data_IF_224002218141
#
_entry.id   IF_224002218141
#
_cell.length_a   1.000
_cell.length_b   1.000
_cell.length_c   1.000
_cell.angle_alpha   90.00
_cell.angle_beta   90.00
_cell.angle_gamma   90.00
#
_symmetry.space_group_name_H-M   'P 1'
#
loop_
_entity.id
_entity.type
_entity.pdbx_description
1 polymer ?
#
# COMPACT_ATOMS: atom_id res chain seq x y z
N UNK A 1 31.69 32.96 1.10
CA UNK A 1 30.28 31.80 1.02
C UNK A 1 29.28 32.00 0.19
N UNK A 2 29.58 30.67 -0.99
CA UNK A 2 28.33 30.80 -2.01
C UNK A 2 27.16 31.02 -2.12
N UNK A 3 26.52 31.86 -2.51
CA UNK A 3 24.94 31.94 -2.62
C UNK A 3 24.58 30.92 -3.29
N UNK A 4 23.56 30.74 -2.62
CA UNK A 4 22.76 29.22 -2.83
C UNK A 4 21.55 30.27 -3.46
N UNK A 5 21.45 29.92 -4.79
CA UNK A 5 20.34 30.99 -5.75
C UNK A 5 19.18 29.77 -5.33
N UNK A 6 17.82 30.67 -4.88
CA UNK A 6 16.80 30.02 -4.64
C UNK A 6 16.46 29.43 -6.44
N UNK A 7 15.62 27.81 -6.10
CA UNK A 7 15.51 27.65 -7.37
C UNK A 7 14.33 28.13 -8.10
N UNK A 8 14.34 28.22 -9.34
CA UNK A 8 12.95 28.61 -10.23
C UNK A 8 11.62 27.83 -10.14
N UNK A 9 10.41 28.22 -10.47
CA UNK A 9 9.58 27.30 -9.85
C UNK A 9 9.41 26.18 -10.92
N UNK A 10 9.98 26.17 -12.32
CA UNK A 10 10.07 25.12 -13.48
C UNK A 10 11.37 24.04 -12.24
N UNK A 11 11.87 24.37 -12.06
CA UNK A 11 13.03 23.76 -11.54
C UNK A 11 12.52 23.37 -10.41
N UNK A 12 12.34 23.66 -9.37
CA UNK A 12 10.96 23.40 -8.41
C UNK A 12 10.67 21.96 -8.75
N UNK A 13 9.09 22.50 -9.99
CA UNK A 13 8.29 21.12 -10.11
C UNK A 13 8.96 20.50 -11.15
N UNK A 14 9.91 20.15 -11.67
CA UNK A 14 10.94 19.23 -12.24
C UNK A 14 11.38 18.09 -11.52
N UNK A 15 11.80 18.88 -10.11
CA UNK A 15 12.37 17.80 -9.31
C UNK A 15 11.54 17.16 -8.53
N UNK A 16 10.26 18.20 -7.99
CA UNK A 16 9.18 17.42 -7.58
C UNK A 16 7.76 16.16 -8.38
N UNK A 17 8.09 16.45 -9.49
CA UNK A 17 7.01 15.97 -10.10
C UNK A 17 7.57 14.46 -10.43
N UNK A 18 8.04 13.56 -10.29
CA UNK A 18 8.42 12.25 -9.90
C UNK A 18 7.95 11.55 -8.53
N UNK A 19 8.23 12.37 -7.65
CA UNK A 19 7.54 11.97 -6.05
C UNK A 19 6.17 12.60 -6.31
N UNK A 20 4.88 13.52 -6.63
CA UNK A 20 4.30 13.55 -7.13
C UNK A 20 3.35 12.42 -7.69
N UNK A 21 3.92 12.00 -8.99
CA UNK A 21 3.60 10.85 -9.76
C UNK A 21 3.18 9.45 -8.56
N UNK A 22 4.51 9.25 -8.26
CA UNK A 22 4.41 8.09 -7.55
C UNK A 22 3.79 8.15 -6.41
N UNK A 23 3.95 8.80 -5.49
CA UNK A 23 2.58 9.42 -4.22
C UNK A 23 1.14 8.93 -5.17
N UNK A 24 0.75 9.88 -5.98
CA UNK A 24 -0.43 9.51 -6.76
C UNK A 24 -1.08 7.93 -7.47
N UNK A 25 0.62 7.31 -7.75
CA UNK A 25 0.10 6.15 -7.95
C UNK A 25 -0.14 4.65 -6.93
N UNK A 26 0.61 5.04 -5.95
CA UNK A 26 0.91 4.45 -4.41
C UNK A 26 -0.81 4.87 -3.70
N UNK A 27 -1.25 5.86 -4.10
CA UNK A 27 -2.41 6.12 -3.19
C UNK A 27 -3.65 5.21 -4.52
N UNK A 28 -3.44 5.48 -5.55
CA UNK A 28 -4.28 4.35 -6.57
C UNK A 28 -3.89 3.19 -6.43
N UNK A 29 -2.88 2.52 -6.03
CA UNK A 29 -3.02 1.55 -5.83
C UNK A 29 -3.22 0.75 -4.68
N UNK A 30 -3.20 1.25 -3.39
CA UNK A 30 -3.66 1.55 -2.41
C UNK A 30 -5.48 1.11 -2.07
N UNK A 31 -5.79 2.15 -2.89
CA UNK A 31 -7.33 2.02 -2.85
C UNK A 31 -8.10 1.03 -3.58
N UNK A 32 -7.40 1.08 -4.72
CA UNK A 32 -7.74 -0.84 -5.11
C UNK A 32 -8.03 -2.20 -4.80
N UNK A 33 -6.60 -1.90 -3.33
CA UNK A 33 -6.07 -3.34 -2.71
C UNK A 33 -7.63 -3.35 -1.55
N UNK A 34 -8.00 -2.21 -0.93
CA UNK A 34 -9.57 -1.73 -0.21
C UNK A 34 -10.65 -1.83 -0.86
N UNK A 35 -10.66 -1.99 -2.44
CA UNK A 35 -11.82 -2.24 -3.08
C UNK A 35 -11.73 -3.95 -2.82
N UNK A 36 -10.74 -4.46 -3.09
CA UNK A 36 -10.54 -5.68 -3.51
C UNK A 36 -10.91 -6.66 -2.01
N UNK A 37 -10.22 -6.05 -0.85
CA UNK A 37 -10.46 -6.37 0.23
C UNK A 37 -11.82 -6.10 0.75
N UNK A 38 -12.84 -5.04 0.17
CA UNK A 38 -13.99 -5.23 0.26
C UNK A 38 -14.79 -6.15 -0.16
N UNK A 39 -14.14 -6.87 -1.96
CA UNK A 39 -15.38 -8.02 -1.92
C UNK A 39 -14.87 -9.42 -1.31
N UNK A 40 -13.39 -9.55 -0.57
CA UNK A 40 -13.22 -10.45 0.67
C UNK A 40 -14.16 -10.11 1.47
N UNK A 41 -14.28 -9.00 2.03
CA UNK A 41 -15.49 -9.36 3.37
C UNK A 41 -16.69 -9.36 2.88
N UNK A 42 -17.20 -9.06 1.48
CA UNK A 42 -18.67 -9.40 1.21
C UNK A 42 -18.80 -11.02 1.52
N UNK A 43 -17.59 -11.40 0.53
CA UNK A 43 -17.39 -12.98 0.52
C UNK A 43 -17.50 -14.10 2.05
N UNK A 44 -16.49 -12.97 3.03
CA UNK A 44 -16.46 -14.26 3.80
C UNK A 44 -17.46 -13.49 5.24
N UNK A 45 -18.44 -12.54 5.14
CA UNK A 45 -19.08 -12.05 6.14
C UNK A 45 -20.50 -12.73 5.56
N UNK A 46 -20.65 -13.02 4.91
CA UNK A 46 -21.48 -14.44 4.63
C UNK A 46 -23.30 -13.34 4.84
N UNK A 47 -22.83 -11.83 4.53
CA UNK A 47 -23.97 -11.49 4.17
C UNK A 47 -25.06 -11.40 2.90
N UNK A 48 -26.17 -11.44 2.82
CA UNK A 48 -26.82 -12.26 1.94
C UNK A 48 -26.89 -11.18 0.74
N UNK A 49 -26.88 -9.52 0.79
CA UNK A 49 -26.77 -8.70 0.11
C UNK A 49 -25.51 -7.98 0.19
N UNK A 50 -24.80 -8.18 -1.49
CA UNK A 50 -23.55 -7.57 -1.39
C UNK A 50 -23.42 -6.30 -0.92
N UNK A 51 -24.68 -5.64 -1.52
CA UNK A 51 -24.79 -3.94 -0.84
C UNK A 51 -24.59 -3.64 0.17
N UNK A 52 -25.29 -4.75 0.49
CA UNK A 52 -25.30 -4.61 2.29
C UNK A 52 -23.97 -4.28 3.20
N UNK A 53 -23.36 -5.35 2.17
CA UNK A 53 -21.77 -5.68 2.74
C UNK A 53 -21.43 -4.37 2.24
N UNK A 54 -21.08 -3.81 1.02
CA UNK A 54 -20.23 -2.66 0.47
C UNK A 54 -21.18 -1.42 2.11
N UNK A 55 -22.09 -1.31 2.24
CA UNK A 55 -22.62 -0.23 2.47
C UNK A 55 -21.65 -0.26 4.30
N UNK A 56 -22.25 -1.27 4.91
CA UNK A 56 -21.29 -1.53 6.00
C UNK A 56 -19.24 -1.18 5.87
N UNK A 57 -18.98 -2.02 4.74
CA UNK A 57 -17.72 -1.49 4.75
C UNK A 57 -16.86 -0.27 4.27
N UNK A 58 -18.06 0.56 3.73
CA UNK A 58 -17.59 2.11 3.12
C UNK A 58 -18.18 2.66 4.51
N UNK A 59 -18.66 2.51 5.21
CA UNK A 59 -19.40 2.99 6.37
C UNK A 59 -18.08 3.08 7.54
N UNK A 60 -17.04 2.38 7.65
CA UNK A 60 -16.26 1.90 8.66
C UNK A 60 -15.51 3.20 8.52
N UNK A 61 -14.97 3.81 9.49
CA UNK A 61 -14.09 5.16 9.07
C UNK A 61 -12.37 4.93 8.98
N UNK A 62 -12.35 3.72 9.35
CA UNK A 62 -10.69 3.63 9.17
C UNK A 62 -10.45 1.79 8.61
N UNK A 63 -9.20 1.65 7.96
CA UNK A 63 -8.72 0.67 7.01
C UNK A 63 -8.31 -0.22 7.85
N UNK A 64 -7.81 -0.02 9.71
CA UNK A 64 -7.80 -1.10 10.42
C UNK A 64 -9.13 -1.35 10.89
N UNK A 65 -9.74 -1.13 11.45
CA UNK A 65 -11.30 -1.41 11.40
C UNK A 65 -11.99 -2.25 10.64
N UNK A 66 -11.55 -2.07 9.19
CA UNK A 66 -11.42 -2.83 7.69
C UNK A 66 -11.59 -4.26 7.88
N UNK A 67 -9.80 -4.30 7.86
CA UNK A 67 -9.47 -5.59 7.70
C UNK A 67 -9.88 -6.05 9.28
N UNK A 68 -10.24 -5.59 10.61
CA UNK A 68 -10.47 -6.62 11.18
C UNK A 68 -11.71 -7.19 11.35
N UNK A 69 -12.66 -6.77 10.68
CA UNK A 69 -13.83 -7.01 10.30
C UNK A 69 -13.89 -7.77 9.20
N UNK A 70 -12.85 -8.07 8.26
CA UNK A 70 -12.40 -9.00 7.45
C UNK A 70 -11.93 -10.75 8.25
N UNK A 71 -10.90 -10.36 9.43
CA UNK A 71 -10.17 -10.97 9.56
C UNK A 71 -11.15 -11.77 10.52
N UNK A 72 -12.28 -11.00 11.25
CA UNK A 72 -13.44 -11.40 12.50
C UNK A 72 -14.36 -12.32 11.65
N UNK A 73 -14.56 -11.93 10.73
CA UNK A 73 -15.46 -12.54 9.54
C UNK A 73 -15.29 -13.98 9.18
N UNK A 74 -13.79 -14.12 8.99
CA UNK A 74 -12.70 -15.29 8.31
C UNK A 74 -12.44 -15.90 9.13
N UNK A 75 -12.67 -15.88 10.46
CA UNK A 75 -12.68 -16.76 11.47
C UNK A 75 -13.44 -17.52 11.87
N UNK A 76 -14.51 -17.13 11.68
CA UNK A 76 -15.68 -17.77 11.95
C UNK A 76 -16.48 -18.67 10.05
N UNK A 77 -16.12 -17.90 9.14
CA UNK A 77 -16.87 -18.47 7.82
C UNK A 77 -15.59 -19.81 7.21
N UNK A 78 -14.62 -19.13 7.29
CA UNK A 78 -13.77 -20.52 7.12
C UNK A 78 -13.13 -21.22 8.05
N UNK A 79 -13.73 -20.91 9.01
CA UNK A 79 -13.38 -22.02 10.80
C UNK A 79 -13.16 -23.74 9.74
N UNK A 80 -13.68 -24.46 9.12
CA UNK A 80 -13.52 -25.71 8.97
C UNK A 80 -12.35 -25.64 7.22
N UNK A 81 -12.01 -24.39 6.67
CA UNK A 81 -11.32 -24.50 5.28
C UNK A 81 -9.93 -23.92 5.95
N UNK A 82 -8.67 -24.87 6.33
CA UNK A 82 -7.93 -24.42 6.94
C UNK A 82 -6.99 -23.63 6.50
N UNK A 83 -6.97 -23.61 5.17
CA UNK A 83 -5.80 -23.45 4.30
C UNK A 83 -6.12 -21.96 3.78
N UNK A 84 -7.77 -22.03 3.52
CA UNK A 84 -8.09 -20.27 3.30
C UNK A 84 -8.10 -19.37 4.42
N UNK A 85 -8.62 -19.89 5.46
CA UNK A 85 -8.05 -18.60 6.90
C UNK A 85 -7.10 -18.39 7.23
N UNK A 86 -5.75 -19.08 6.92
CA UNK A 86 -4.24 -18.82 6.91
C UNK A 86 -4.02 -18.28 5.31
N UNK A 87 -4.59 -18.14 4.18
CA UNK A 87 -4.34 -17.59 3.29
C UNK A 87 -4.55 -16.20 3.57
N UNK A 88 -6.27 -15.59 4.03
CA UNK A 88 -6.22 -14.17 4.14
C UNK A 88 -5.76 -13.89 5.60
N UNK A 89 -5.48 -14.85 6.98
CA UNK A 89 -4.74 -14.30 7.46
C UNK A 89 -3.09 -13.73 6.98
N UNK A 90 -2.71 -14.14 6.53
CA UNK A 90 -1.51 -13.98 5.77
C UNK A 90 -1.48 -12.48 4.97
N UNK A 91 -2.69 -12.37 4.17
CA UNK A 91 -2.53 -11.07 3.14
C UNK A 91 -2.47 -9.76 4.43
N UNK A 92 -3.99 -10.30 5.42
CA UNK A 92 -4.29 -8.87 6.27
C UNK A 92 -2.68 -8.71 7.26
N UNK A 93 -1.78 -9.51 7.75
CA UNK A 93 -0.75 -9.94 8.47
C UNK A 93 0.37 -8.60 7.69
N UNK A 94 0.37 -8.96 6.24
CA UNK A 94 1.02 -8.46 5.05
C UNK A 94 0.99 -6.61 4.86
N UNK A 95 -0.52 -6.40 4.57
CA UNK A 95 -1.03 -5.34 4.72
C UNK A 95 -0.42 -4.21 6.44
N UNK A 96 -0.62 -4.79 7.34
CA UNK A 96 -0.87 -4.53 8.32
C UNK A 96 0.75 -4.24 9.04
N UNK A 97 1.54 -5.39 8.93
CA UNK A 97 2.76 -5.35 9.31
C UNK A 97 4.03 -4.95 8.38
N UNK A 98 3.81 -4.80 6.72
CA UNK A 98 4.67 -4.45 5.91
C UNK A 98 4.59 -2.95 4.87
N UNK A 99 2.90 -2.85 4.84
CA UNK A 99 2.64 -1.67 3.87
C UNK A 99 1.92 -0.50 4.84
N UNK A 100 1.04 -0.37 5.52
CA UNK A 100 0.44 0.21 6.34
C UNK A 100 1.23 1.40 6.72
N UNK A 101 1.72 1.05 8.19
CA UNK A 101 2.62 2.39 8.21
C UNK A 101 3.37 3.11 7.35
N UNK A 102 4.39 1.86 6.64
CA UNK A 102 5.51 2.76 5.80
C UNK A 102 4.81 3.76 5.02
N UNK A 103 3.21 3.12 4.27
CA UNK A 103 2.67 3.93 3.36
C UNK A 103 2.10 5.32 3.62
N UNK A 104 1.75 4.98 5.17
CA UNK A 104 1.37 6.10 5.62
C UNK A 104 2.32 7.37 5.96
N UNK A 105 3.28 6.91 6.50
CA UNK A 105 4.53 7.86 6.30
C UNK A 105 5.24 8.59 5.41
N UNK A 106 5.08 7.86 4.81
CA UNK A 106 5.36 8.28 2.69
C UNK A 106 4.76 9.11 2.32
N UNK A 107 3.34 9.54 2.64
CA UNK A 107 1.92 9.65 2.06
C UNK A 107 1.62 10.96 2.97
N UNK A 108 2.13 10.81 3.84
CA UNK A 108 2.12 11.94 4.78
C UNK A 108 3.05 12.72 5.50
N UNK A 109 4.45 12.66 4.96
CA UNK A 109 5.58 13.22 5.47
C UNK A 109 5.41 14.20 4.81
N UNK A 110 5.81 15.77 5.36
CA UNK A 110 6.57 16.45 4.26
C UNK A 110 7.75 16.78 3.85
N UNK A 111 7.69 16.57 2.40
CA UNK A 111 8.93 16.83 1.35
C UNK A 111 8.97 18.75 1.67
N UNK A 112 10.16 18.64 1.18
CA UNK A 112 11.00 19.54 0.84
C UNK A 112 12.11 19.75 0.02
N UNK A 113 12.19 20.77 -0.98
CA UNK A 113 13.43 20.81 -1.63
C UNK A 113 14.49 20.92 -0.95
N UNK A 114 15.34 20.33 -1.22
CA UNK A 114 17.06 20.60 -0.65
C UNK A 114 17.74 21.22 -1.79
N UNK A 115 18.49 22.56 -1.57
CA UNK A 115 19.06 22.96 -2.62
C UNK A 115 20.70 22.72 -1.97
N UNK A 116 21.67 21.54 -3.33
CA UNK A 116 23.03 21.23 -2.28
C UNK A 116 24.05 21.43 -3.99
N UNK A 117 25.11 21.51 -3.44
CA UNK A 117 26.37 21.68 -4.52
C UNK A 117 26.09 20.68 -6.00
N UNK A 118 25.29 19.14 -5.52
CA UNK A 118 24.77 18.34 -6.76
C UNK A 118 23.49 18.81 -7.48
N UNK A 119 22.72 19.88 -6.89
CA UNK A 119 21.84 20.51 -7.63
C UNK A 119 20.30 19.63 -6.35
N UNK A 120 19.53 20.09 -6.89
CA UNK A 120 18.09 19.96 -6.41
C UNK A 120 17.41 18.57 -5.84
N UNK A 121 17.99 18.43 -4.10
CA UNK A 121 16.77 17.04 -4.57
C UNK A 121 15.88 17.39 -3.20
N UNK A 122 14.59 16.02 -3.19
CA UNK A 122 13.66 16.14 -2.70
C UNK A 122 13.76 15.25 -1.28
N UNK A 123 13.64 15.35 -0.22
CA UNK A 123 13.84 14.95 1.00
C UNK A 123 12.59 15.13 2.21
N UNK A 124 12.39 14.61 3.40
CA UNK A 124 11.75 14.53 4.17
C UNK A 124 11.80 16.17 4.86
N UNK A 125 10.68 16.73 5.26
CA UNK A 125 11.14 17.95 6.36
C UNK A 125 11.01 17.08 7.68
N UNK A 126 12.25 17.44 8.23
CA UNK A 126 12.76 17.58 9.18
C UNK A 126 11.89 18.33 10.33
N UNK A 127 10.75 18.58 10.42
CA UNK A 127 10.03 18.92 11.82
C UNK A 127 10.26 18.34 12.95
N UNK A 128 10.50 19.22 14.20
CA UNK A 128 10.77 18.39 15.15
C UNK A 128 9.86 18.03 15.52
N UNK A 129 10.05 16.60 16.51
CA UNK A 129 8.87 15.81 16.70
C UNK A 129 8.19 14.94 15.87
N UNK A 130 8.45 14.74 14.86
CA UNK A 130 7.56 14.53 13.02
C UNK A 130 8.06 13.18 12.62
N UNK A 131 7.42 12.16 14.04
CA UNK A 131 7.70 10.86 13.84
C UNK A 131 8.07 10.08 12.35
N UNK A 132 6.94 10.80 11.49
CA UNK A 132 6.91 10.30 10.06
C UNK A 132 8.09 10.11 9.15
N UNK A 133 8.58 12.12 9.44
CA UNK A 133 9.67 12.35 8.60
C UNK A 133 10.67 11.40 9.19
N UNK A 134 10.75 11.01 10.59
CA UNK A 134 11.83 10.67 10.80
C UNK A 134 12.43 9.13 10.26
N UNK A 135 11.02 8.77 10.28
CA UNK A 135 11.38 7.52 9.44
C UNK A 135 11.67 6.86 8.13
N UNK A 136 12.00 8.28 7.87
CA UNK A 136 12.16 8.71 5.83
C UNK A 136 13.27 8.84 6.14
N UNK A 137 14.20 9.13 7.50
CA UNK A 137 15.57 9.73 7.04
C UNK A 137 16.34 8.75 6.49
N UNK A 138 17.38 9.27 5.92
CA UNK A 138 18.58 8.80 4.51
C UNK A 138 17.77 8.16 4.09
N UNK A 139 16.66 7.68 3.70
CA UNK A 139 16.14 6.97 2.64
C UNK A 139 15.99 7.39 1.16
N UNK A 140 15.65 6.97 0.33
CA UNK A 140 15.61 7.72 -1.16
C UNK A 140 14.31 7.31 -0.84
N UNK A 141 13.30 8.54 -0.91
CA UNK A 141 11.82 8.97 -0.90
C UNK A 141 11.22 8.18 -1.86
N UNK A 142 11.72 8.24 -3.48
CA UNK A 142 11.21 8.27 -4.66
C UNK A 142 10.99 6.44 -4.91
N UNK A 143 12.82 6.00 -4.65
CA UNK A 143 12.06 4.66 -4.33
C UNK A 143 11.46 3.68 -3.27
N UNK A 144 11.33 4.03 -2.01
CA UNK A 144 10.36 3.68 -0.72
C UNK A 144 8.82 3.38 -1.49
N UNK A 145 8.45 4.53 -2.36
CA UNK A 145 7.15 5.07 -2.68
C UNK A 145 7.42 3.70 -4.03
N UNK A 146 7.85 3.76 -4.73
CA UNK A 146 7.88 3.00 -5.41
C UNK A 146 7.37 1.63 -5.16
N UNK A 147 8.71 1.07 -3.90
CA UNK A 147 8.14 -0.14 -3.42
C UNK A 147 6.67 -0.58 -2.34
N UNK A 148 6.28 0.72 -2.39
CA UNK A 148 5.17 0.73 -1.39
C UNK A 148 4.18 0.57 -2.19
N UNK A 149 3.86 1.06 -3.92
CA UNK A 149 3.27 0.44 -4.75
C UNK A 149 3.43 -0.66 -5.40
N UNK A 150 4.44 -1.29 -5.83
CA UNK A 150 4.38 -2.26 -6.47
C UNK A 150 3.73 -3.96 -5.26
N UNK A 151 4.08 -3.63 -3.71
CA UNK A 151 3.67 -4.24 -2.84
C UNK A 151 2.58 -4.37 -2.32
N UNK A 152 1.82 -3.06 -2.64
CA UNK A 152 0.29 -3.14 -2.91
C UNK A 152 -0.55 -3.84 -3.86
N UNK A 153 0.33 -3.13 -5.30
CA UNK A 153 -0.42 -4.37 -6.06
C UNK A 153 -0.22 -5.89 -6.41
N UNK A 154 1.09 -6.13 -5.95
CA UNK A 154 0.89 -7.83 -5.33
C UNK A 154 -0.12 -8.24 -4.55
N UNK A 155 -0.08 -7.49 -3.52
CA UNK A 155 -1.07 -7.80 -2.54
C UNK A 155 -2.56 -7.99 -3.38
N UNK A 156 -2.80 -6.73 -3.77
CA UNK A 156 -4.19 -6.45 -4.78
C UNK A 156 -4.37 -7.71 -5.25
N UNK A 157 -3.37 -8.34 -6.53
CA UNK A 157 -3.49 -9.52 -6.88
C UNK A 157 -3.62 -10.44 -6.77
N UNK A 158 -3.22 -10.83 -5.10
CA UNK A 158 -2.98 -11.69 -4.42
C UNK A 158 -4.72 -11.87 -3.64
N UNK A 159 -5.27 -10.64 -3.18
CA UNK A 159 -6.45 -10.68 -3.03
C UNK A 159 -7.63 -10.83 -3.73
N UNK A 160 -7.42 -10.26 -5.06
CA UNK A 160 -8.43 -10.86 -6.20
C UNK A 160 -8.30 -12.16 -6.47
N UNK A 161 -7.28 -13.00 -6.41
CA UNK A 161 -7.56 -14.73 -6.70
C UNK A 161 -7.70 -14.97 -5.37
N UNK A 162 -7.43 -14.58 -3.77
CA UNK A 162 -8.39 -14.92 -3.26
C UNK A 162 -10.25 -15.07 -3.42
N UNK A 163 -10.51 -13.83 -4.14
CA UNK A 163 -11.79 -13.88 -4.04
C UNK A 163 -12.15 -14.83 -5.05
N UNK A 164 -11.82 -14.68 -5.93
CA UNK A 164 -12.41 -15.66 -7.05
C UNK A 164 -12.19 -17.06 -6.38
N UNK A 165 -11.02 -18.23 -5.65
CA UNK A 165 -11.31 -19.04 -5.44
C UNK A 165 -12.24 -19.44 -4.25
N UNK A 166 -12.74 -17.97 -3.33
CA UNK A 166 -13.20 -18.38 -2.19
C UNK A 166 -15.13 -18.20 -3.03
N UNK A 167 -15.02 -17.56 -4.18
CA UNK A 167 -16.67 -17.81 -4.71
C UNK A 167 -16.60 -18.67 -5.80
N UNK A 168 -15.66 -20.02 -6.13
CA UNK A 168 -15.88 -21.18 -7.08
C UNK A 168 -15.03 -21.76 -6.26
N UNK A 169 -16.39 -23.39 -6.77
CA UNK A 169 -15.92 -24.28 -5.80
C UNK A 169 -14.45 -25.47 -6.37
N UNK A 170 -13.90 -25.54 -5.51
CA UNK A 170 -13.32 -26.86 -6.30
C UNK A 170 -11.71 -25.89 -6.64
N UNK A 171 -11.58 -25.15 -7.03
CA UNK A 171 -10.74 -23.99 -7.29
C UNK A 171 -8.92 -24.29 -6.09
N UNK A 172 -7.82 -24.37 -6.33
CA UNK A 172 -7.18 -24.81 -5.09
C UNK A 172 -6.40 -22.96 -4.74
N UNK A 173 -6.49 -22.91 -3.06
CA UNK A 173 -6.13 -21.68 -2.51
C UNK A 173 -5.02 -21.42 -3.59
N UNK A 174 -4.51 -19.97 -3.89
CA UNK A 174 -3.06 -19.56 -4.95
C UNK A 174 -2.16 -19.43 -3.91
N UNK A 175 -0.98 -20.04 -4.22
CA UNK A 175 0.68 -19.68 -3.34
C UNK A 175 0.89 -18.03 -3.18
N UNK A 176 1.21 -17.86 -2.04
CA UNK A 176 1.46 -17.13 -1.39
C UNK A 176 2.65 -16.17 -2.29
N UNK A 177 2.53 -15.05 -2.69
CA UNK A 177 3.48 -14.35 -3.69
C UNK A 177 4.72 -13.70 -2.40
N UNK A 178 5.86 -13.72 -3.49
CA UNK A 178 6.98 -13.02 -2.96
C UNK A 178 6.69 -11.54 -3.18
N UNK A 179 6.98 -11.19 -2.00
CA UNK A 179 6.80 -9.56 -2.03
C UNK A 179 7.90 -9.11 -2.34
N UNK A 180 8.09 -8.13 -3.27
CA UNK A 180 8.83 -6.92 -3.65
C UNK A 180 10.52 -6.56 -2.39
N UNK A 181 11.40 -7.00 -2.82
CA UNK A 181 12.36 -6.07 -1.63
C UNK A 181 12.93 -5.01 -1.90
N UNK A 182 13.09 -3.82 -1.39
CA UNK A 182 13.48 -2.63 -1.07
C UNK A 182 15.07 -3.12 -1.74
N UNK A 183 15.36 -2.36 -2.84
CA UNK A 183 16.78 -2.49 -3.98
C UNK A 183 16.80 -3.16 -4.82
N UNK A 184 15.84 -4.20 -5.10
CA UNK A 184 15.92 -5.23 -6.00
C UNK A 184 15.29 -4.47 -7.42
N UNK A 185 15.80 -4.04 -7.96
CA UNK A 185 15.39 -3.60 -10.16
C UNK A 185 14.92 -5.13 -10.94
N UNK A 186 13.51 -5.37 -10.41
CA UNK A 186 13.41 -5.86 -12.05
C UNK A 186 14.24 -5.67 -12.54
N UNK A 187 14.77 -6.94 -13.64
CA UNK A 187 14.35 -6.81 -14.78
C UNK A 187 14.06 -6.69 -15.48
N UNK A 188 13.14 -5.38 -16.31
CA UNK A 188 12.54 -6.04 -17.01
C UNK A 188 12.82 -6.39 -18.01
N UNK A 189 12.38 -8.02 -18.16
CA UNK A 189 12.20 -8.70 -19.68
C UNK A 189 11.91 -7.87 -20.83
N UNK A 190 12.32 -7.46 -21.62
CA UNK A 190 12.08 -6.64 -23.02
C UNK A 190 11.88 -8.11 -23.37
N UNK A 191 10.69 -8.34 -23.68
CA UNK A 191 10.18 -9.39 -25.09
C UNK A 191 9.59 -7.96 -25.96
#
# INVERSE_FOLDING_TARGET
MAVVKAPTAEEANKATAPHVTAIGELVCAWNNLQEELADLFSLVSKIPSVDIAYAIWHSTPNDHAQRSMVREAAKVSLSTVEQALEAVTWLLNQIDNSLRHKRNDAVHAPLILAVGSAGITVIPRDCTNNPRAASLEGKDILKELIWYRETAEVLRHYCWRLNYVLSAKGVPIPEKPALPRLGERKRQSRG
#
